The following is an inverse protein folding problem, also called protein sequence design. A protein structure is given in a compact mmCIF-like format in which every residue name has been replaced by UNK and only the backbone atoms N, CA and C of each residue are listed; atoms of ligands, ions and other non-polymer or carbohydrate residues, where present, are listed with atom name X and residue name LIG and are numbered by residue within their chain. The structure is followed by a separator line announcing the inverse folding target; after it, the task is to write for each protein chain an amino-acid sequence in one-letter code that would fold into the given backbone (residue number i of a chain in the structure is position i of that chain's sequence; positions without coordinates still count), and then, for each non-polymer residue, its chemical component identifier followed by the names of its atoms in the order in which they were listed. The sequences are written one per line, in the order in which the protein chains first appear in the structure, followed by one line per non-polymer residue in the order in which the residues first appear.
data_IF_596181509781
#
_entry.id   IF_596181509781
#
_cell.length_a   1.000
_cell.length_b   1.000
_cell.length_c   1.000
_cell.angle_alpha   90.00
_cell.angle_beta   90.00
_cell.angle_gamma   90.00
#
_symmetry.space_group_name_H-M   'P 1'
#
loop_
_entity.id
_entity.type
_entity.pdbx_description
1 polymer ?
#
# COMPACT_ATOMS: atom_id res chain seq x y z
N UNK A 1 24.01 47.63 14.56
CA UNK A 1 23.59 46.16 13.86
C UNK A 1 23.99 45.37 14.98
N UNK A 2 23.34 44.72 15.69
CA UNK A 2 23.63 43.92 17.06
C UNK A 2 23.61 42.72 16.88
N UNK A 3 24.67 41.87 17.75
CA UNK A 3 24.61 40.34 17.66
C UNK A 3 23.39 39.59 17.35
N UNK A 4 22.12 40.23 18.26
CA UNK A 4 21.54 39.66 17.75
C UNK A 4 20.40 39.26 16.42
N UNK A 5 20.67 40.62 15.59
CA UNK A 5 20.40 40.78 14.47
C UNK A 5 21.07 39.28 13.09
N UNK A 6 22.16 39.23 13.61
CA UNK A 6 23.35 38.69 12.80
C UNK A 6 23.10 36.83 13.23
N UNK A 7 22.90 36.69 14.54
CA UNK A 7 22.17 35.39 14.80
C UNK A 7 20.87 35.13 14.59
N UNK A 8 19.83 36.19 14.60
CA UNK A 8 18.60 36.01 13.36
C UNK A 8 19.22 35.58 12.08
N UNK A 9 19.59 36.36 11.64
CA UNK A 9 19.80 35.90 10.29
C UNK A 9 20.75 34.35 9.95
N UNK A 10 21.14 34.14 10.61
CA UNK A 10 21.62 32.86 10.83
C UNK A 10 21.15 31.49 10.74
N UNK A 11 20.38 31.51 11.86
CA UNK A 11 18.87 30.60 12.50
C UNK A 11 18.18 30.77 11.14
N UNK A 12 17.82 31.73 10.38
CA UNK A 12 16.84 32.07 9.56
C UNK A 12 17.64 31.36 8.18
N UNK A 13 19.11 31.44 7.61
CA UNK A 13 19.43 30.91 6.36
C UNK A 13 19.40 29.47 7.07
N UNK A 14 19.93 28.96 7.94
CA UNK A 14 19.88 27.49 7.96
C UNK A 14 18.60 26.90 8.23
N UNK A 15 17.41 27.59 8.45
CA UNK A 15 16.32 26.97 8.78
C UNK A 15 15.73 26.95 7.31
N UNK A 16 16.09 28.20 6.03
CA UNK A 16 15.91 27.74 4.52
C UNK A 16 16.13 27.04 4.02
N UNK A 17 17.73 26.59 4.47
CA UNK A 17 18.66 25.68 3.94
C UNK A 17 17.79 24.26 3.87
N UNK A 18 17.84 23.94 5.38
CA UNK A 18 16.62 22.64 5.44
C UNK A 18 15.67 22.50 4.78
N UNK A 19 14.68 23.47 4.50
CA UNK A 19 13.88 23.60 3.80
C UNK A 19 13.79 23.18 2.61
N UNK A 20 14.43 24.09 2.40
CA UNK A 20 15.05 24.30 0.65
C UNK A 20 15.70 22.44 0.42
N UNK A 21 16.49 21.37 1.18
CA UNK A 21 17.11 20.22 1.07
C UNK A 21 15.75 19.61 1.25
N UNK A 22 14.98 19.53 2.14
CA UNK A 22 14.04 18.73 2.33
C UNK A 22 12.36 18.64 1.08
N UNK A 23 12.71 19.83 0.63
CA UNK A 23 11.62 20.38 -0.89
C UNK A 23 12.48 19.16 -2.17
N UNK A 24 14.01 19.63 -1.93
CA UNK A 24 14.60 19.27 -3.30
C UNK A 24 14.18 17.08 -3.03
N UNK A 25 14.57 16.60 -1.69
CA UNK A 25 13.90 15.54 -1.77
C UNK A 25 13.16 14.95 -1.64
N UNK A 26 12.14 15.64 -1.49
CA UNK A 26 10.46 15.52 -1.66
C UNK A 26 10.03 15.32 -2.98
N UNK A 27 10.90 16.32 -3.78
CA UNK A 27 10.35 16.37 -5.60
C UNK A 27 11.20 15.27 -5.81
N UNK A 28 12.26 14.84 -6.23
CA UNK A 28 13.02 13.89 -6.34
C UNK A 28 12.17 12.44 -6.34
N UNK A 29 11.59 12.16 -4.63
CA UNK A 29 11.23 11.33 -4.91
C UNK A 29 9.53 10.89 -5.10
N UNK A 30 8.79 12.16 -4.83
CA UNK A 30 7.47 12.06 -5.80
C UNK A 30 6.86 11.43 -6.80
N UNK A 31 8.25 11.20 -7.71
CA UNK A 31 7.37 10.29 -9.32
C UNK A 31 7.23 8.93 -8.82
N UNK A 32 8.38 8.63 -8.13
CA UNK A 32 8.20 6.89 -7.24
C UNK A 32 7.09 6.40 -6.54
N UNK A 33 6.85 7.81 -5.46
CA UNK A 33 5.70 7.47 -4.88
C UNK A 33 4.25 7.45 -5.32
N UNK A 34 4.39 8.25 -6.47
CA UNK A 34 3.07 8.37 -7.44
C UNK A 34 2.96 7.36 -8.43
N UNK A 35 4.08 6.67 -8.78
CA UNK A 35 4.15 5.35 -9.71
C UNK A 35 3.93 4.49 -8.75
N UNK A 36 4.77 4.21 -7.49
CA UNK A 36 3.99 3.15 -6.38
C UNK A 36 2.64 2.84 -6.36
N UNK A 37 1.90 4.31 -5.88
CA UNK A 37 0.30 4.04 -6.23
C UNK A 37 -0.59 3.88 -7.04
N UNK A 38 0.37 4.40 -8.35
CA UNK A 38 -1.05 3.44 -9.54
C UNK A 38 -0.72 2.40 -9.93
N UNK A 39 0.66 1.72 -9.84
CA UNK A 39 0.82 0.24 -9.95
C UNK A 39 0.00 -0.66 -8.46
N UNK A 40 -0.16 0.10 -7.65
CA UNK A 40 -1.08 -0.49 -6.40
C UNK A 40 -2.73 0.19 -6.71
N UNK A 41 -2.86 0.55 -7.44
CA UNK A 41 -3.89 0.44 -8.05
C UNK A 41 -4.36 -0.04 -8.90
N UNK A 42 -3.90 -0.53 -10.28
CA UNK A 42 -3.55 -0.98 -11.30
C UNK A 42 -3.52 -2.78 -10.68
N UNK A 43 -3.09 -2.85 -9.76
CA UNK A 43 -2.62 -4.17 -9.49
C UNK A 43 -4.31 -4.90 -8.60
N UNK A 44 -4.59 -4.11 -7.94
CA UNK A 44 -6.02 -4.28 -7.37
C UNK A 44 -7.31 -4.51 -8.27
N UNK A 45 -7.27 -3.47 -9.27
CA UNK A 45 -8.35 -3.29 -10.12
C UNK A 45 -7.70 -4.41 -11.03
N UNK A 46 -6.83 -5.17 -11.24
CA UNK A 46 -6.23 -6.40 -12.36
C UNK A 46 -6.84 -7.80 -11.58
N UNK A 47 -6.46 -7.78 -10.00
CA UNK A 47 -6.70 -8.81 -9.42
C UNK A 47 -8.21 -9.01 -9.31
N UNK A 48 -8.78 -8.09 -8.53
CA UNK A 48 -10.54 -8.01 -8.11
C UNK A 48 -10.59 -7.42 -9.18
N UNK A 49 -10.67 -6.76 -10.19
CA UNK A 49 -12.04 -6.50 -11.79
C UNK A 49 -12.68 -5.47 -10.72
N UNK A 50 -14.30 -5.84 -10.58
CA UNK A 50 -15.33 -5.46 -10.31
C UNK A 50 -15.30 -5.25 -8.56
N UNK A 51 -14.91 -3.99 -8.00
CA UNK A 51 -14.53 -4.48 -6.62
C UNK A 51 -16.16 -4.72 -5.44
N UNK A 52 -17.23 -3.89 -6.46
CA UNK A 52 -18.86 -4.29 -5.68
C UNK A 52 -18.84 -5.72 -6.01
N UNK A 53 -18.08 -6.57 -6.34
CA UNK A 53 -18.64 -8.21 -5.93
C UNK A 53 -18.01 -8.50 -5.11
N UNK A 54 -16.64 -7.54 -3.92
CA UNK A 54 -16.42 -8.29 -3.31
C UNK A 54 -16.84 -7.67 -1.67
N UNK A 55 -17.72 -6.45 -2.23
CA UNK A 55 -17.74 -5.44 -0.52
C UNK A 55 -18.28 -6.33 1.20
N UNK A 56 -19.40 -7.42 0.05
CA UNK A 56 -19.79 -8.52 1.29
C UNK A 56 -19.75 -10.02 1.58
N UNK A 57 -18.30 -10.05 0.82
CA UNK A 57 -17.35 -11.47 -0.07
C UNK A 57 -16.72 -11.15 1.33
N UNK A 58 -16.86 -12.99 2.07
CA UNK A 58 -15.62 -12.99 3.03
C UNK A 58 -15.31 -14.24 2.70
N UNK A 59 -13.80 -14.57 3.18
CA UNK A 59 -13.29 -15.62 3.00
C UNK A 59 -13.97 -16.86 4.49
N UNK A 60 -14.30 -17.87 3.91
CA UNK A 60 -14.90 -18.60 5.06
C UNK A 60 -13.62 -19.18 5.46
N UNK A 61 -13.44 -19.92 6.34
CA UNK A 61 -11.73 -20.63 7.53
C UNK A 61 -12.71 -20.99 7.81
N UNK A 62 -11.61 -22.43 8.19
CA UNK A 62 -11.17 -23.39 9.66
C UNK A 62 -10.36 -23.21 10.62
N UNK A 63 -10.77 -23.68 12.09
CA UNK A 63 -9.69 -23.58 12.74
C UNK A 63 -8.40 -24.53 12.63
N UNK A 64 -7.29 -24.90 12.75
CA UNK A 64 -6.13 -25.74 12.57
C UNK A 64 -5.75 -26.11 13.93
N UNK A 65 -5.56 -27.09 13.79
CA UNK A 65 -5.23 -27.90 15.44
C UNK A 65 -3.85 -26.61 16.36
N UNK A 66 -3.25 -26.26 15.26
CA UNK A 66 -2.58 -24.96 15.99
C UNK A 66 -2.97 -23.87 16.46
N UNK A 67 -4.19 -23.99 16.40
CA UNK A 67 -5.10 -22.67 16.60
C UNK A 67 -4.89 -21.49 15.41
N UNK A 68 -4.77 -21.42 14.75
CA UNK A 68 -4.39 -20.58 13.46
C UNK A 68 -5.82 -20.80 12.56
N UNK A 69 -6.04 -20.08 11.35
CA UNK A 69 -6.84 -20.48 10.35
C UNK A 69 -6.09 -20.59 9.46
N UNK A 70 -7.23 -21.67 8.45
CA UNK A 70 -7.00 -22.05 7.19
C UNK A 70 -8.20 -21.67 6.40
N UNK A 71 -8.29 -20.82 4.72
CA UNK A 71 -9.21 -21.42 3.94
C UNK A 71 -10.08 -22.33 4.38
N UNK A 72 -11.15 -22.58 4.38
CA UNK A 72 -12.42 -23.76 4.32
C UNK A 72 -12.44 -24.17 2.52
N UNK A 73 -12.69 -25.37 2.32
CA UNK A 73 -12.84 -25.87 0.91
C UNK A 73 -13.60 -25.20 0.31
N UNK A 74 -13.51 -24.66 -1.70
CA UNK A 74 -13.47 -23.56 -2.16
C UNK A 74 -15.66 -24.33 -2.46
N UNK A 75 -15.80 -25.59 -1.94
CA UNK A 75 -17.47 -25.50 -2.03
C UNK A 75 -18.00 -25.23 -1.40
N UNK A 76 -17.47 -24.57 0.36
CA UNK A 76 -17.42 -23.57 1.24
C UNK A 76 -18.00 -22.31 0.66
N UNK A 77 -16.58 -21.44 -0.37
CA UNK A 77 -16.62 -20.43 -0.48
C UNK A 77 -17.92 -20.19 -1.31
N UNK A 78 -18.32 -18.57 -1.08
CA UNK A 78 -18.93 -17.75 -1.58
C UNK A 78 -18.59 -17.63 -3.52
N UNK A 79 -19.70 -17.23 -4.11
CA UNK A 79 -19.32 -17.67 -5.45
C UNK A 79 -17.91 -16.26 -5.57
N UNK A 80 -17.94 -15.10 -5.19
CA UNK A 80 -16.73 -13.92 -5.43
C UNK A 80 -15.92 -14.94 -5.26
N UNK A 81 -15.85 -15.16 -3.85
CA UNK A 81 -14.28 -15.71 -3.24
C UNK A 81 -13.77 -17.19 -3.80
N UNK A 82 -14.65 -17.73 -4.17
CA UNK A 82 -14.02 -18.85 -5.03
C UNK A 82 -13.84 -18.48 -6.37
N UNK A 83 -14.15 -17.92 -7.38
CA UNK A 83 -13.36 -17.49 -8.74
C UNK A 83 -12.53 -16.38 -8.21
N UNK A 84 -12.11 -15.88 -7.25
CA UNK A 84 -10.89 -15.17 -6.86
C UNK A 84 -9.88 -16.14 -6.54
N UNK A 85 -10.20 -17.22 -5.62
CA UNK A 85 -8.91 -18.58 -5.62
C UNK A 85 -8.91 -19.17 -6.72
N UNK A 86 -9.70 -19.37 -7.61
CA UNK A 86 -9.28 -20.29 -9.08
C UNK A 86 -9.12 -19.65 -9.67
N UNK A 87 -8.71 -17.89 -9.93
CA UNK A 87 -8.37 -17.48 -11.03
C UNK A 87 -6.72 -16.80 -10.42
N UNK A 88 -6.52 -17.31 -9.02
CA UNK A 88 -4.74 -17.23 -8.23
C UNK A 88 -4.55 -16.10 -8.53
N UNK A 89 -2.98 -15.89 -8.47
CA UNK A 89 -2.17 -15.15 -8.69
C UNK A 89 -1.10 -15.40 -9.45
N UNK A 90 -1.10 -14.93 -11.22
CA UNK A 90 -0.69 -14.82 -11.93
C UNK A 90 0.48 -14.30 -12.38
N UNK A 91 1.69 -14.69 -13.30
CA UNK A 91 2.93 -14.17 -13.38
C UNK A 91 2.58 -12.50 -13.41
N UNK A 92 2.08 -12.00 -14.24
CA UNK A 92 1.51 -10.72 -14.45
C UNK A 92 1.56 -9.62 -13.12
N UNK A 93 0.28 -10.23 -12.64
CA UNK A 93 0.20 -9.86 -10.92
C UNK A 93 1.44 -9.48 -10.16
N UNK A 94 2.58 -11.51 -10.02
CA UNK A 94 3.76 -11.08 -9.63
C UNK A 94 4.82 -9.87 -10.12
N UNK A 95 4.22 -9.58 -11.47
CA UNK A 95 5.45 -8.71 -11.90
C UNK A 95 5.41 -7.16 -11.47
N UNK A 96 3.93 -7.14 -11.41
CA UNK A 96 3.62 -5.54 -10.67
C UNK A 96 3.99 -5.20 -9.19
N UNK A 97 4.03 -6.74 -8.58
CA UNK A 97 4.28 -6.46 -7.12
C UNK A 97 5.93 -6.18 -7.23
N UNK A 98 6.84 -6.53 -7.92
CA UNK A 98 8.26 -6.51 -8.04
C UNK A 98 8.13 -5.22 -8.51
N UNK A 99 7.83 -4.38 -9.35
CA UNK A 99 8.01 -2.99 -9.82
C UNK A 99 7.73 -2.33 -8.40
N UNK A 100 6.21 -2.58 -7.43
CA UNK A 100 6.00 -1.67 -6.55
C UNK A 100 7.28 -2.39 -5.68
N UNK A 101 7.52 -3.02 -5.54
CA UNK A 101 9.16 -3.04 -4.41
C UNK A 101 10.28 -2.24 -5.02
N UNK A 102 10.92 -2.14 -6.19
CA UNK A 102 11.49 -1.14 -6.78
C UNK A 102 11.33 -0.07 -6.64
N UNK A 103 10.14 0.10 -6.71
CA UNK A 103 9.15 1.96 -6.20
C UNK A 103 9.83 2.26 -5.32
N UNK A 104 9.31 1.21 -3.95
CA UNK A 104 9.52 1.62 -2.31
C UNK A 104 11.00 2.01 -1.85
N UNK A 105 12.17 0.87 -3.04
CA UNK A 105 13.59 0.95 -2.74
C UNK A 105 14.16 2.09 -3.21
N UNK A 106 14.00 2.44 -4.38
CA UNK A 106 14.19 3.81 -4.78
C UNK A 106 13.20 5.10 -4.21
N UNK A 107 11.85 5.29 -3.21
CA UNK A 107 12.15 6.02 -2.42
C UNK A 107 12.68 6.20 -1.16
N UNK A 108 12.78 5.13 -0.41
CA UNK A 108 13.85 4.35 1.16
C UNK A 108 15.02 5.15 0.62
N UNK A 109 15.62 4.87 -0.49
CA UNK A 109 16.90 5.41 -1.16
C UNK A 109 17.07 7.03 -1.19
N UNK A 110 15.92 7.66 -1.65
CA UNK A 110 15.99 8.80 -1.57
C UNK A 110 15.60 9.83 -0.28
N UNK A 111 14.96 9.09 0.46
CA UNK A 111 14.42 9.64 1.55
C UNK A 111 14.96 9.80 2.58
N UNK A 112 16.05 8.42 2.91
CA UNK A 112 17.06 8.04 3.37
C UNK A 112 18.05 9.04 4.13
N UNK A 113 17.62 9.94 5.58
CA UNK A 113 18.24 10.60 5.92
C UNK A 113 17.74 12.04 6.34
N UNK A 114 16.52 11.86 5.66
CA UNK A 114 15.05 12.53 6.03
C UNK A 114 14.37 12.47 7.42
N UNK A 115 14.53 12.69 8.58
CA UNK A 115 14.03 11.84 9.56
C UNK A 115 12.15 12.69 9.47
N UNK A 116 11.88 13.32 8.88
CA UNK A 116 10.48 13.86 9.02
C UNK A 116 9.58 13.39 7.91
N UNK A 117 10.10 13.66 6.23
CA UNK A 117 9.64 13.36 5.14
C UNK A 117 9.81 11.64 4.91
N UNK A 118 10.77 11.10 5.55
CA UNK A 118 10.60 9.54 5.70
C UNK A 118 9.98 8.76 6.32
N UNK A 119 9.99 8.98 7.61
CA UNK A 119 9.15 8.72 8.60
C UNK A 119 7.62 8.69 8.58
N UNK A 120 6.84 9.93 7.34
CA UNK A 120 5.65 9.99 7.01
C UNK A 120 5.45 9.17 5.77
N UNK A 121 6.18 9.08 4.29
CA UNK A 121 5.89 8.04 3.67
C UNK A 121 5.96 6.86 3.59
N UNK A 122 7.51 6.45 3.75
CA UNK A 122 7.78 5.30 4.13
C UNK A 122 6.66 3.96 5.06
N UNK A 123 6.44 4.26 5.93
CA UNK A 123 5.55 3.60 6.47
C UNK A 123 4.14 3.31 5.74
N UNK A 124 3.41 4.07 5.27
CA UNK A 124 2.47 4.32 4.17
C UNK A 124 2.62 3.26 3.14
N UNK A 125 3.55 3.43 2.39
CA UNK A 125 4.30 2.36 1.15
C UNK A 125 4.22 0.78 2.03
N UNK A 126 5.19 1.05 2.74
CA UNK A 126 5.13 -0.41 3.13
C UNK A 126 4.26 -1.06 3.50
N UNK A 127 2.97 -0.26 4.17
CA UNK A 127 1.96 -0.81 5.16
C UNK A 127 1.15 -1.42 3.66
N UNK A 128 0.83 -0.11 2.90
CA UNK A 128 0.38 -0.77 1.31
C UNK A 128 0.80 -1.61 0.83
N UNK A 129 2.53 -1.97 0.63
CA UNK A 129 3.03 -2.94 0.12
C UNK A 129 2.51 -4.54 0.65
N UNK A 130 2.61 -4.13 2.33
CA UNK A 130 2.11 -5.53 3.11
C UNK A 130 0.93 -5.93 2.66
N UNK A 131 -0.05 -5.20 2.51
CA UNK A 131 -1.77 -5.32 2.85
C UNK A 131 -2.04 -5.81 1.30
N UNK A 132 -1.30 -5.79 0.43
CA UNK A 132 -1.15 -6.60 -0.93
C UNK A 132 -0.31 -7.96 -1.02
N UNK A 133 0.66 -8.03 -0.60
CA UNK A 133 1.61 -8.89 -0.45
C UNK A 133 1.16 -9.85 0.41
N UNK A 134 0.31 -9.69 1.56
CA UNK A 134 -0.24 -10.57 2.55
C UNK A 134 -1.50 -11.10 1.69
N UNK A 135 -2.36 -10.50 0.87
CA UNK A 135 -3.31 -10.96 0.40
C UNK A 135 -3.25 -11.56 -0.76
N UNK A 136 -2.56 -11.19 -1.51
CA UNK A 136 -1.93 -12.00 -2.54
C UNK A 136 -1.18 -13.23 -2.43
N UNK A 137 -0.45 -13.44 -1.54
CA UNK A 137 -0.02 -14.91 -0.93
C UNK A 137 -1.40 -15.66 -0.38
N UNK A 138 -2.34 -15.29 0.50
CA UNK A 138 -3.44 -16.18 0.83
C UNK A 138 -4.46 -16.37 -0.69
N UNK A 139 -4.35 -15.52 -1.70
CA UNK A 139 -4.91 -16.12 -2.64
C UNK A 139 -4.18 -17.29 -3.31
N UNK A 140 -3.35 -16.84 -3.51
CA UNK A 140 -1.78 -17.90 -4.17
C UNK A 140 -2.05 -19.66 -3.72
N UNK A 141 -1.63 -19.32 -2.30
CA UNK A 141 -1.45 -20.52 -1.33
C UNK A 141 -2.76 -20.69 -0.50
N UNK A 142 -3.69 -20.64 -0.87
CA UNK A 142 -4.99 -20.49 0.45
C UNK A 142 -5.14 -22.07 0.88
N UNK A 143 -4.72 -23.05 -0.46
CA UNK A 143 -4.75 -24.57 0.30
C UNK A 143 -3.47 -24.90 1.31
N UNK A 144 -2.51 -24.37 1.50
CA UNK A 144 -1.70 -24.42 2.47
C UNK A 144 -1.35 -23.53 3.82
N UNK A 145 -1.60 -22.24 3.48
CA UNK A 145 -1.19 -21.21 3.74
C UNK A 145 -2.13 -21.19 5.37
N UNK A 146 -1.49 -20.89 6.60
CA UNK A 146 -2.33 -20.95 7.53
C UNK A 146 -2.28 -19.47 7.75
N UNK A 147 -2.49 -18.86 8.82
CA UNK A 147 -2.50 -17.52 8.91
C UNK A 147 -4.05 -17.24 9.88
N UNK A 148 -3.62 -15.66 10.91
CA UNK A 148 -3.97 -15.41 11.89
C UNK A 148 -5.42 -14.37 11.63
N UNK A 149 -6.33 -14.82 12.84
CA UNK A 149 -7.23 -13.41 12.72
C UNK A 149 -6.66 -12.31 12.12
N UNK A 150 -5.61 -11.83 12.30
CA UNK A 150 -5.19 -10.59 12.26
C UNK A 150 -4.89 -10.62 10.71
N UNK A 151 -4.30 -11.52 9.97
CA UNK A 151 -4.33 -11.86 8.77
C UNK A 151 -5.39 -11.72 7.48
N UNK A 152 -6.65 -12.52 8.53
CA UNK A 152 -7.77 -12.47 7.50
C UNK A 152 -8.72 -11.10 7.82
N UNK A 153 -8.37 -10.28 9.05
CA UNK A 153 -9.01 -9.18 8.65
C UNK A 153 -8.12 -7.76 7.86
N UNK A 154 -7.14 -7.87 7.20
CA UNK A 154 -6.61 -7.04 6.57
C UNK A 154 -6.89 -7.79 5.61
N UNK A 155 -7.01 -9.58 5.17
CA UNK A 155 -7.62 -9.71 3.54
C UNK A 155 -8.69 -9.25 3.39
N UNK A 156 -9.79 -9.22 4.35
CA UNK A 156 -11.48 -8.24 4.03
C UNK A 156 -10.84 -7.30 4.15
N UNK A 157 -10.26 -6.42 4.45
CA UNK A 157 -10.04 -4.94 4.49
C UNK A 157 -9.58 -4.78 2.82
N UNK A 158 -8.71 -5.27 2.74
CA UNK A 158 -8.15 -5.22 1.29
C UNK A 158 -9.35 -5.56 -0.02
N UNK A 159 -10.04 -6.84 0.78
CA UNK A 159 -11.15 -6.86 -0.44
C UNK A 159 -12.28 -6.25 -0.27
N UNK A 160 -12.50 -5.42 0.33
CA UNK A 160 -13.85 -4.74 1.02
C UNK A 160 -14.05 -3.81 0.82
N UNK A 161 -12.70 -2.73 0.80
CA UNK A 161 -12.47 -1.47 1.20
C UNK A 161 -11.43 -0.57 0.67
N UNK A 162 -11.57 -0.81 -0.62
CA UNK A 162 -10.39 -0.17 -0.96
C UNK A 162 -10.03 1.60 -1.13
N UNK A 163 -11.48 2.25 -1.15
CA UNK A 163 -11.75 3.09 -0.93
C UNK A 163 -10.74 3.58 0.28
N UNK A 164 -11.04 3.42 1.64
CA UNK A 164 -10.35 3.61 2.93
C UNK A 164 -9.24 3.03 2.56
N UNK A 165 -8.67 1.92 1.86
CA UNK A 165 -7.19 2.06 1.95
C UNK A 165 -6.57 3.16 1.63
N UNK A 166 -7.05 3.69 0.13
CA UNK A 166 -6.52 4.56 -0.59
C UNK A 166 -6.44 5.89 0.42
N UNK A 167 -7.61 6.34 1.03
CA UNK A 167 -7.21 7.72 1.11
C UNK A 167 -6.81 7.11 2.88
N UNK A 168 -6.28 6.26 3.32
CA UNK A 168 -5.12 6.27 4.78
C UNK A 168 -4.06 6.32 4.21
N UNK A 169 -3.82 5.54 3.38
CA UNK A 169 -2.19 4.82 2.99
C UNK A 169 -1.86 5.99 1.81
N UNK A 170 -2.22 6.25 0.47
CA UNK A 170 -2.03 6.87 -0.54
C UNK A 170 -2.33 8.17 -0.76
N UNK A 171 -3.51 8.66 -0.21
CA UNK A 171 -3.50 9.98 -0.03
C UNK A 171 -3.14 11.04 0.02
N UNK A 172 -2.65 11.00 1.15
CA UNK A 172 -1.79 11.62 2.10
C UNK A 172 -0.33 12.12 1.61
N UNK A 173 0.34 11.09 1.01
CA UNK A 173 1.30 10.89 0.32
C UNK A 173 2.16 11.15 -1.31
N UNK A 174 0.99 10.90 -2.14
CA UNK A 174 0.75 11.20 -3.33
C UNK A 174 0.54 13.12 -4.09
N UNK A 175 1.17 12.94 -4.74
CA UNK A 175 0.61 14.40 -5.37
C UNK A 175 -0.85 14.49 -6.05
N UNK A 176 -1.08 16.01 -5.99
CA UNK A 176 -2.79 15.98 -6.64
C UNK A 176 -2.92 15.38 -7.93
N UNK A 177 -1.40 15.51 -8.57
CA UNK A 177 -2.24 15.16 -9.99
C UNK A 177 -2.32 13.70 -10.15
N UNK A 178 -1.48 12.74 -9.43
CA UNK A 178 -1.75 11.42 -9.28
C UNK A 178 -2.81 10.83 -8.51
N UNK A 179 -3.46 11.64 -7.78
CA UNK A 179 -5.06 11.66 -6.87
C UNK A 179 -5.90 11.29 -7.61
N UNK A 180 -5.85 12.92 -8.35
CA UNK A 180 -7.11 13.07 -9.38
C UNK A 180 -6.99 11.94 -10.36
N UNK A 181 -6.21 10.95 -10.33
CA UNK A 181 -6.07 9.46 -11.46
C UNK A 181 -6.63 8.62 -10.42
N UNK A 182 -6.97 8.54 -9.47
CA UNK A 182 -7.71 6.98 -8.94
C UNK A 182 -9.13 7.39 -9.31
N UNK A 183 -9.28 5.82 -8.81
CA UNK A 183 -11.26 5.74 -9.44
C UNK A 183 -11.65 6.63 -8.51
N UNK A 184 -12.52 7.89 -8.56
CA UNK A 184 -13.00 8.54 -7.60
C UNK A 184 -14.45 7.99 -6.82
N UNK A 185 -15.32 6.33 -8.24
CA UNK A 185 -15.90 5.77 -7.04
C UNK A 185 -15.73 4.71 -7.83
N UNK A 186 -14.61 3.16 -6.86
CA UNK A 186 -15.33 2.15 -6.81
C UNK A 186 -15.74 1.55 -5.42
N UNK A 187 -17.25 2.24 -5.60
CA UNK A 187 -18.22 1.45 -4.38
C UNK A 187 -17.60 -0.33 -4.05
#
# INVERSE_FOLDING_TARGET
MGQNELGMLLVLAVACAIIGISYLHKRRAQPFVDRFAQTYCETVSYVLGDMGEYRDARLATEETESGNLRAAPLEQQSRPIRMLLEKGVDEHTIELLRVMFDQHGEVNKRLSGLNLLGKRIIPQLSQAFILLNDALTLIKDYQTVEFTKKNLDRFHLFLNDQPRVRADLLVPIVSQKCRDTFPKSGF
#
